data_IF_216492871455
#
_entry.id   IF_216492871455
#
_cell.length_a   1.000
_cell.length_b   1.000
_cell.length_c   1.000
_cell.angle_alpha   90.00
_cell.angle_beta   90.00
_cell.angle_gamma   90.00
#
_symmetry.space_group_name_H-M   'P 1'
#
loop_
_entity.id
_entity.type
_entity.pdbx_description
1 polymer ?
#
# COMPACT_ATOMS: atom_id res chain seq x y z
N UNK A 1 -20.89 -5.96 0.35
CA UNK A 1 -19.43 -5.80 0.21
C UNK A 1 -18.66 -6.90 1.52
N UNK A 2 -17.31 -7.12 1.35
CA UNK A 2 -16.09 -8.19 2.25
C UNK A 2 -15.71 -6.88 2.84
N UNK A 3 -15.49 -6.90 4.43
CA UNK A 3 -14.83 -6.92 5.23
C UNK A 3 -13.36 -6.56 4.82
N UNK A 4 -13.09 -8.02 4.75
CA UNK A 4 -11.67 -8.53 4.04
C UNK A 4 -11.29 -7.56 3.15
N UNK A 5 -12.27 -6.76 1.91
CA UNK A 5 -11.88 -6.16 0.69
C UNK A 5 -10.91 -5.04 1.12
N UNK A 6 -11.66 -4.45 1.65
CA UNK A 6 -11.83 -3.02 2.39
C UNK A 6 -10.50 -3.33 3.38
N UNK A 7 -9.88 -3.63 4.10
CA UNK A 7 -9.02 -3.76 4.76
C UNK A 7 -7.80 -3.72 3.83
N UNK A 8 -7.55 -4.97 2.77
CA UNK A 8 -6.93 -5.47 2.19
C UNK A 8 -6.38 -4.40 0.91
N UNK A 9 -7.34 -3.75 0.65
CA UNK A 9 -7.26 -2.17 -0.16
C UNK A 9 -6.59 -1.14 0.37
N UNK A 10 -6.78 -1.02 2.09
CA UNK A 10 -6.08 0.12 2.44
C UNK A 10 -4.75 -0.49 2.74
N UNK A 11 -4.63 -1.51 2.91
CA UNK A 11 -3.13 -1.93 3.40
C UNK A 11 -1.86 -2.41 2.07
N UNK A 12 -2.43 -2.48 1.18
CA UNK A 12 -1.92 -2.66 -0.47
C UNK A 12 -1.68 -1.52 -0.37
N UNK A 13 -2.64 -0.27 -0.09
CA UNK A 13 -2.47 1.14 -0.81
C UNK A 13 -0.84 1.55 -0.23
N UNK A 14 -1.25 1.64 1.47
CA UNK A 14 -0.60 2.21 2.15
C UNK A 14 0.89 0.99 2.14
N UNK A 15 1.01 -0.24 1.72
CA UNK A 15 2.19 -0.65 1.13
C UNK A 15 2.70 -0.03 0.00
N UNK A 16 1.71 -0.07 -0.97
CA UNK A 16 2.15 0.88 -2.23
C UNK A 16 3.04 1.79 -2.00
N UNK A 17 2.46 3.10 -1.26
CA UNK A 17 3.02 3.81 -0.95
C UNK A 17 4.56 4.04 -0.49
N UNK A 18 4.45 3.02 0.62
CA UNK A 18 5.83 2.87 1.10
C UNK A 18 6.93 2.66 0.15
N UNK A 19 6.64 1.38 -0.61
CA UNK A 19 6.93 0.77 -1.63
C UNK A 19 7.66 1.87 -2.56
N UNK A 20 7.09 2.67 -2.97
CA UNK A 20 7.42 4.13 -3.87
C UNK A 20 7.82 5.30 -3.50
N UNK A 21 8.00 5.39 -1.83
CA UNK A 21 8.67 6.19 -1.13
C UNK A 21 10.01 5.65 -1.07
N UNK A 22 10.47 4.27 -0.24
CA UNK A 22 11.79 3.49 -0.89
C UNK A 22 11.90 3.56 -1.75
N UNK A 23 11.45 3.70 -2.85
CA UNK A 23 12.20 3.44 -4.57
C UNK A 23 12.72 5.12 -4.72
N UNK A 24 12.16 5.73 -4.28
CA UNK A 24 12.62 7.08 -4.49
C UNK A 24 13.85 7.63 -3.79
N UNK A 25 13.94 6.76 -2.53
CA UNK A 25 14.76 7.81 -1.53
C UNK A 25 16.30 6.38 -1.93
N UNK A 26 16.12 5.58 -3.05
CA UNK A 26 16.90 4.39 -3.07
C UNK A 26 17.29 5.36 -4.35
N UNK A 27 17.16 5.84 -5.49
CA UNK A 27 17.49 6.72 -6.46
C UNK A 27 18.28 7.51 -6.57
#
# INVERSE_FOLDING_TARGET
MYHGERLNSITHLAGAALAIAGAVMLI
#
